data_IF_785015144026
#
_entry.id   IF_785015144026
#
_cell.length_a   1.000
_cell.length_b   1.000
_cell.length_c   1.000
_cell.angle_alpha   90.00
_cell.angle_beta   90.00
_cell.angle_gamma   90.00
#
_symmetry.space_group_name_H-M   'P 1'
#
loop_
_entity.id
_entity.type
_entity.pdbx_description
1 polymer ?
#
# COMPACT_ATOMS: atom_id res chain seq x y z
N UNK A 1 25.95 26.80 11.56
CA UNK A 1 25.31 25.70 12.64
C UNK A 1 23.91 24.94 11.65
N UNK A 2 22.99 25.60 11.55
CA UNK A 2 21.70 25.97 11.41
C UNK A 2 21.12 25.49 9.97
N UNK A 3 22.43 26.01 8.89
CA UNK A 3 21.80 26.24 7.64
C UNK A 3 22.64 24.61 6.72
N UNK A 4 23.17 24.16 7.44
CA UNK A 4 23.45 22.63 7.24
C UNK A 4 22.23 21.90 7.91
N UNK A 5 21.85 22.06 8.85
CA UNK A 5 20.73 20.92 8.96
C UNK A 5 19.10 21.29 8.64
N UNK A 6 19.28 22.73 7.52
CA UNK A 6 17.80 22.38 6.29
C UNK A 6 18.72 21.38 5.54
N UNK A 7 19.59 21.67 4.74
CA UNK A 7 19.70 20.99 3.64
C UNK A 7 19.80 19.29 4.24
N UNK A 8 20.17 18.93 5.13
CA UNK A 8 19.92 17.74 5.97
C UNK A 8 17.56 16.74 5.57
N UNK A 9 17.13 17.84 6.21
CA UNK A 9 15.99 17.94 6.10
C UNK A 9 15.47 18.28 4.72
N UNK A 10 15.91 18.52 3.89
CA UNK A 10 15.72 18.77 2.47
C UNK A 10 16.03 17.17 2.10
N UNK A 11 16.88 16.88 1.80
CA UNK A 11 17.65 15.24 1.63
C UNK A 11 16.35 14.35 2.12
N UNK A 12 16.03 14.37 3.48
CA UNK A 12 14.65 13.71 4.05
C UNK A 12 13.25 13.59 3.16
N UNK A 13 13.39 14.95 2.88
CA UNK A 13 12.11 14.75 2.40
C UNK A 13 11.90 14.75 0.73
N UNK A 14 13.06 14.23 0.38
CA UNK A 14 13.34 13.55 -0.58
C UNK A 14 11.83 11.76 -0.71
N UNK A 15 11.06 11.44 -1.41
CA UNK A 15 10.55 10.70 -1.98
C UNK A 15 10.83 9.37 -1.49
N UNK A 16 10.64 8.41 -0.61
CA UNK A 16 11.47 7.40 -0.03
C UNK A 16 10.53 6.30 -0.65
N UNK A 17 10.41 6.21 -2.20
CA UNK A 17 9.99 5.64 -2.77
C UNK A 17 11.62 4.57 -3.24
N UNK A 18 11.15 3.15 -3.96
CA UNK A 18 12.13 2.52 -3.91
C UNK A 18 12.53 2.31 -5.54
N UNK A 19 13.97 2.29 -5.36
CA UNK A 19 15.15 2.45 -6.29
C UNK A 19 14.59 2.18 -7.29
N UNK A 20 14.62 2.88 -8.21
CA UNK A 20 14.05 3.07 -9.60
C UNK A 20 15.13 2.26 -10.39
N UNK A 21 13.87 0.77 -11.48
CA UNK A 21 14.92 -0.10 -12.35
C UNK A 21 15.39 0.37 -13.36
N UNK A 22 15.66 0.44 -13.52
CA UNK A 22 16.14 1.28 -15.47
C UNK A 22 14.95 0.81 -16.36
N UNK A 23 14.29 1.38 -16.95
CA UNK A 23 14.05 0.91 -18.48
C UNK A 23 12.43 0.90 -18.49
N UNK A 24 11.60 1.33 -17.36
CA UNK A 24 10.33 1.59 -17.18
C UNK A 24 9.87 2.73 -17.08
N UNK A 25 9.49 3.68 -18.17
CA UNK A 25 9.20 5.14 -18.35
C UNK A 25 7.38 4.93 -17.58
N UNK A 26 8.08 4.96 -16.60
CA UNK A 26 7.17 6.17 -15.09
C UNK A 26 7.74 6.47 -13.96
N UNK A 27 7.81 7.66 -14.23
CA UNK A 27 8.53 8.60 -13.10
C UNK A 27 6.96 8.54 -11.79
N UNK A 28 7.51 7.77 -10.74
CA UNK A 28 6.87 7.75 -9.34
C UNK A 28 7.16 8.43 -8.40
N UNK A 29 6.28 9.67 -7.90
CA UNK A 29 6.98 10.42 -6.86
C UNK A 29 5.79 11.84 -7.20
N UNK A 30 4.78 11.53 -6.80
CA UNK A 30 4.14 12.93 -6.25
C UNK A 30 4.64 13.16 -4.16
N UNK A 31 5.10 14.66 -4.43
CA UNK A 31 5.76 15.07 -3.25
C UNK A 31 4.67 14.52 -2.59
N UNK A 32 5.04 13.03 -1.63
CA UNK A 32 4.66 12.40 -0.63
C UNK A 32 4.03 13.52 0.51
N UNK A 33 4.85 14.43 1.08
CA UNK A 33 4.94 15.10 1.89
C UNK A 33 5.41 16.54 1.69
N UNK A 34 4.62 17.63 1.83
CA UNK A 34 5.50 19.24 2.11
C UNK A 34 5.86 19.76 2.96
N UNK A 35 6.87 20.40 3.47
CA UNK A 35 7.56 20.83 4.75
C UNK A 35 7.10 22.26 4.78
N UNK A 36 6.39 21.95 5.41
CA UNK A 36 6.79 24.18 6.20
C UNK A 36 7.02 24.87 7.08
N UNK A 37 8.03 25.19 6.55
CA UNK A 37 9.41 26.37 8.06
C UNK A 37 8.17 26.89 8.73
N UNK A 38 7.95 27.25 9.93
CA UNK A 38 7.65 28.25 10.60
C UNK A 38 8.66 28.97 11.71
N UNK A 39 9.00 29.66 11.33
CA UNK A 39 10.30 30.55 11.51
C UNK A 39 10.13 31.24 13.55
N UNK A 40 9.06 31.63 13.33
CA UNK A 40 8.79 32.21 15.19
C UNK A 40 8.72 30.78 16.23
N UNK A 41 8.27 29.41 16.10
CA UNK A 41 8.79 28.85 16.81
C UNK A 41 9.62 27.78 16.44
N UNK A 42 10.62 27.82 15.41
CA UNK A 42 11.43 26.92 15.09
C UNK A 42 11.18 24.89 14.81
N UNK A 43 9.79 25.06 14.29
CA UNK A 43 9.39 23.98 14.24
C UNK A 43 8.96 23.64 12.81
N UNK A 44 9.14 22.57 12.07
CA UNK A 44 8.89 22.13 10.97
C UNK A 44 7.39 20.96 10.86
N UNK A 45 6.45 21.75 9.80
CA UNK A 45 4.92 21.26 9.74
C UNK A 45 5.40 20.41 8.50
N UNK A 46 4.82 19.19 8.54
CA UNK A 46 5.00 18.20 7.54
C UNK A 46 3.33 18.03 7.34
N UNK A 47 2.85 17.89 5.95
CA UNK A 47 1.90 17.63 5.78
C UNK A 47 1.80 16.76 4.10
N UNK A 48 0.70 16.19 4.44
CA UNK A 48 0.66 14.91 3.30
C UNK A 48 -0.47 15.72 2.44
N UNK A 49 0.73 16.03 0.80
CA UNK A 49 -0.31 17.04 -0.16
C UNK A 49 -1.43 15.87 -0.71
N UNK A 50 -2.94 16.64 -0.86
CA UNK A 50 -3.84 16.21 -1.39
C UNK A 50 -4.06 14.86 -2.92
N UNK A 51 -2.79 15.16 -3.73
CA UNK A 51 -2.21 14.23 -4.91
C UNK A 51 -1.89 13.02 -4.34
N UNK A 52 -1.18 13.15 -3.34
CA UNK A 52 -0.48 11.77 -2.79
C UNK A 52 -1.35 11.18 -1.60
N UNK A 53 -2.25 11.37 -1.11
CA UNK A 53 -3.12 11.25 -0.63
C UNK A 53 -4.26 10.37 -1.79
N UNK A 54 -4.63 10.74 -2.46
CA UNK A 54 -5.54 10.06 -3.63
C UNK A 54 -4.51 9.28 -4.37
N UNK A 55 -3.02 9.33 -4.90
CA UNK A 55 -2.25 8.24 -4.86
C UNK A 55 -1.95 7.06 -3.90
N UNK A 56 -1.98 7.06 -2.81
CA UNK A 56 -2.06 6.28 -1.81
C UNK A 56 -3.71 5.50 -1.74
N UNK A 57 -4.22 6.46 -1.97
CA UNK A 57 -6.06 5.35 -1.75
C UNK A 57 -6.32 4.78 -2.91
N UNK A 58 -5.73 4.88 -4.27
CA UNK A 58 -5.88 4.44 -4.87
C UNK A 58 -4.76 2.76 -5.32
N UNK A 59 -3.77 2.92 -4.91
CA UNK A 59 -2.31 2.14 -4.73
C UNK A 59 -3.19 0.85 -3.49
N UNK A 60 -3.92 1.49 -2.50
CA UNK A 60 -4.51 0.88 -1.34
C UNK A 60 -5.42 -0.19 -2.01
N UNK A 61 -6.43 0.12 -2.57
CA UNK A 61 -7.40 -0.66 -3.32
C UNK A 61 -7.10 -1.36 -4.21
N UNK A 62 -5.96 -1.14 -5.14
CA UNK A 62 -5.52 -1.72 -5.86
C UNK A 62 -4.80 -3.01 -5.35
N UNK A 63 -3.93 -2.59 -4.39
CA UNK A 63 -3.01 -3.66 -3.45
C UNK A 63 -4.09 -4.94 -2.70
N UNK A 64 -5.10 -4.31 -2.44
CA UNK A 64 -6.45 -4.78 -1.52
C UNK A 64 -7.09 -6.13 -2.34
N UNK A 65 -7.22 -5.45 -3.51
CA UNK A 65 -7.95 -6.47 -4.38
C UNK A 65 -7.09 -7.71 -4.94
N UNK A 66 -5.50 -7.57 -5.30
CA UNK A 66 -4.47 -8.42 -5.78
C UNK A 66 -4.64 -9.41 -4.18
N UNK A 67 -4.21 -8.61 -3.02
CA UNK A 67 -4.32 -9.57 -1.72
C UNK A 67 -5.67 -10.87 -1.60
N UNK A 68 -6.76 -9.88 -2.38
CA UNK A 68 -8.31 -10.73 -2.20
C UNK A 68 -8.61 -11.88 -3.21
N UNK A 69 -7.74 -11.37 -4.15
CA UNK A 69 -8.15 -12.24 -5.67
C UNK A 69 -6.75 -13.49 -4.96
N UNK A 70 -5.62 -12.89 -4.16
CA UNK A 70 -4.53 -14.58 -3.86
C UNK A 70 -5.56 -15.38 -2.90
N UNK A 71 -6.21 -14.80 -1.93
CA UNK A 71 -6.33 -16.01 -0.81
C UNK A 71 -7.89 -16.27 -1.48
N UNK A 72 -8.22 -15.99 -2.42
CA UNK A 72 -9.63 -16.72 -2.92
C UNK A 72 -8.79 -17.90 -4.03
N UNK A 73 -8.60 -17.26 -4.51
CA UNK A 73 -7.44 -18.44 -5.55
C UNK A 73 -6.63 -19.71 -4.84
N UNK A 74 -6.54 -19.83 -3.32
CA UNK A 74 -6.07 -20.52 -2.56
C UNK A 74 -7.24 -21.82 -2.69
N UNK A 75 -8.62 -21.57 -2.49
CA UNK A 75 -9.20 -22.32 -2.76
C UNK A 75 -9.56 -23.16 -4.09
N UNK A 76 -8.68 -22.69 -4.87
CA UNK A 76 -8.44 -23.52 -6.22
C UNK A 76 -9.56 -24.35 -7.31
N UNK A 77 -10.91 -24.06 -6.90
CA UNK A 77 -12.03 -24.23 -7.46
C UNK A 77 -12.61 -23.32 -8.58
N UNK A 78 -12.60 -22.24 -8.04
CA UNK A 78 -13.41 -21.12 -8.94
C UNK A 78 -12.22 -19.68 -8.89
N UNK A 79 -12.93 -19.30 -10.21
CA UNK A 79 -12.46 -17.78 -10.55
C UNK A 79 -13.07 -16.98 -10.52
N UNK A 80 -12.64 -15.84 -9.38
CA UNK A 80 -13.91 -14.81 -8.48
C UNK A 80 -13.80 -13.90 -9.46
N UNK A 81 -14.83 -13.05 -9.81
CA UNK A 81 -14.73 -11.61 -10.35
C UNK A 81 -14.30 -10.80 -9.70
N UNK A 82 -13.56 -9.79 -8.87
CA UNK A 82 -13.17 -9.16 -8.25
C UNK A 82 -12.99 -7.16 -9.10
N UNK A 83 -13.91 -6.45 -8.45
CA UNK A 83 -13.68 -5.17 -9.17
C UNK A 83 -13.49 -3.61 -8.13
N UNK A 84 -13.25 -3.05 -8.74
CA UNK A 84 -13.34 -1.39 -7.85
C UNK A 84 -14.99 -0.85 -7.61
N UNK A 85 -15.54 -0.89 -6.57
CA UNK A 85 -16.81 -0.35 -6.87
C UNK A 85 -16.42 1.15 -5.83
N UNK A 86 -16.98 2.33 -6.93
CA UNK A 86 -16.27 3.55 -6.06
C UNK A 86 -14.81 3.69 -5.59
N UNK A 87 -14.81 4.88 -4.68
CA UNK A 87 -13.44 5.78 -4.21
C UNK A 87 -12.79 4.21 -3.10
N UNK A 88 -13.69 3.74 -2.38
CA UNK A 88 -13.32 2.74 -0.91
C UNK A 88 -13.91 1.54 -0.78
N UNK A 89 -14.26 1.14 -1.98
CA UNK A 89 -15.18 -0.40 -1.56
C UNK A 89 -15.01 -1.50 -3.08
N UNK A 90 -14.51 -2.69 -2.71
CA UNK A 90 -14.36 -3.83 -3.60
C UNK A 90 -15.36 -4.59 -3.61
N UNK A 91 -15.81 -4.85 -4.80
CA UNK A 91 -16.81 -5.85 -5.52
C UNK A 91 -16.23 -7.27 -5.76
N UNK A 92 -16.92 -8.24 -4.83
CA UNK A 92 -16.27 -10.29 -5.06
C UNK A 92 -17.28 -10.59 -5.23
N UNK A 93 -17.51 -11.35 -6.86
CA UNK A 93 -18.61 -12.25 -6.93
C UNK A 93 -17.81 -13.64 -7.10
N UNK A 94 -18.42 -14.89 -6.47
CA UNK A 94 -17.77 -16.02 -6.41
C UNK A 94 -18.17 -17.37 -6.78
N UNK A 95 -18.53 -17.25 -8.07
CA UNK A 95 -19.62 -18.26 -8.97
C UNK A 95 -19.71 -19.99 -8.20
N UNK A 96 -20.63 -20.22 -7.79
CA UNK A 96 -20.81 -21.69 -7.14
C UNK A 96 -20.47 -21.70 -5.91
N UNK A 97 -20.27 -20.38 -5.11
CA UNK A 97 -19.86 -20.38 -3.49
C UNK A 97 -21.35 -19.88 -3.39
N UNK A 98 -21.98 -20.86 -2.35
CA UNK A 98 -23.05 -20.03 -1.59
C UNK A 98 -23.52 -19.34 -0.32
N UNK A 99 -21.93 -19.30 0.92
CA UNK A 99 -22.03 -18.72 2.02
C UNK A 99 -20.89 -17.85 1.46
N UNK A 100 -21.68 -16.30 1.87
CA UNK A 100 -20.80 -15.05 1.86
C UNK A 100 -19.81 -15.00 2.92
N UNK A 101 -19.94 -15.35 4.06
CA UNK A 101 -19.46 -15.45 5.38
C UNK A 101 -17.90 -16.02 5.31
N UNK A 102 -17.87 -17.15 4.67
CA UNK A 102 -17.35 -18.18 4.73
C UNK A 102 -15.88 -17.20 3.77
N UNK A 103 -16.79 -16.68 2.85
CA UNK A 103 -15.59 -15.36 2.20
C UNK A 103 -14.60 -14.72 2.71
N UNK A 104 -15.51 -14.10 3.49
CA UNK A 104 -15.23 -12.98 4.47
C UNK A 104 -13.94 -13.23 5.54
N UNK A 105 -14.09 -14.30 5.97
CA UNK A 105 -13.14 -15.37 6.77
C UNK A 105 -12.12 -15.26 6.41
N UNK A 106 -12.15 -15.77 5.21
CA UNK A 106 -10.49 -16.31 4.44
C UNK A 106 -10.12 -14.98 4.01
N UNK A 107 -10.65 -13.81 3.98
CA UNK A 107 -10.63 -12.35 3.12
C UNK A 107 -9.94 -11.57 4.94
N UNK A 108 -10.26 -12.04 6.32
CA UNK A 108 -9.95 -11.48 6.97
C UNK A 108 -8.78 -11.97 8.26
N UNK A 109 -8.86 -13.17 7.77
CA UNK A 109 -7.60 -14.35 8.81
C UNK A 109 -6.24 -13.70 8.63
N UNK A 110 -5.67 -12.94 9.46
CA UNK A 110 -4.25 -12.76 8.97
C UNK A 110 -3.60 -14.25 8.87
N UNK A 111 -2.48 -14.19 7.67
CA UNK A 111 -1.54 -15.05 7.63
C UNK A 111 -0.43 -15.34 8.02
N UNK A 112 -0.28 -15.61 9.03
CA UNK A 112 1.24 -16.16 9.70
C UNK A 112 1.87 -17.25 8.94
N UNK A 113 3.31 -16.90 8.29
CA UNK A 113 3.46 -17.65 8.06
C UNK A 113 4.98 -18.08 9.25
N UNK A 114 5.52 -19.13 9.14
CA UNK A 114 6.44 -19.67 10.43
C UNK A 114 7.36 -20.75 9.65
N UNK A 115 8.50 -20.22 9.39
CA UNK A 115 9.67 -21.24 9.28
C UNK A 115 10.08 -21.97 10.53
N UNK A 116 10.07 -23.62 10.22
CA UNK A 116 10.75 -24.13 11.04
C UNK A 116 11.83 -25.03 10.49
N UNK A 117 12.96 -25.21 10.88
CA UNK A 117 14.30 -26.09 10.65
C UNK A 117 13.65 -27.55 10.73
N UNK A 118 14.38 -28.43 10.12
CA UNK A 118 14.27 -29.93 9.76
C UNK A 118 15.01 -30.43 10.64
N UNK A 119 15.23 -31.10 11.49
CA UNK A 119 16.70 -31.94 12.05
C UNK A 119 16.69 -32.75 11.01
N UNK A 120 18.01 -33.11 10.27
CA UNK A 120 18.30 -34.19 9.62
C UNK A 120 18.89 -34.94 10.35
N UNK A 121 18.33 -36.10 10.59
CA UNK A 121 18.70 -37.20 11.57
C UNK A 121 19.83 -38.31 10.37
#
# INVERSE_FOLDING_TARGET
QMDAAWDRVQDLAQPVGNASVPGQGGGFGAQTVSFTRDDAERTIRMTITPEALAEIQTRTVTQSIEVIRRRIDETGLTEPTIARQGDARVLVQVPGEGDPQRIIELVNTTASMSFHLVDST
#
